data_IF_568430888830
#
_entry.id   IF_568430888830
#
_cell.length_a   1.000
_cell.length_b   1.000
_cell.length_c   1.000
_cell.angle_alpha   90.00
_cell.angle_beta   90.00
_cell.angle_gamma   90.00
#
_symmetry.space_group_name_H-M   'P 1'
#
loop_
_entity.id
_entity.type
_entity.pdbx_description
1 polymer ?
#
# COMPACT_ATOMS: atom_id res chain seq x y z
N UNK A 1 -21.93 -7.84 -11.77
CA UNK A 1 -20.62 -7.75 -10.67
C UNK A 1 -19.67 -8.93 -11.65
N UNK A 2 -18.39 -7.82 -11.69
CA UNK A 2 -17.25 -8.92 -12.39
C UNK A 2 -16.62 -9.81 -11.70
N UNK A 3 -16.41 -10.54 -11.82
CA UNK A 3 -15.65 -12.26 -10.69
C UNK A 3 -14.39 -12.42 -11.39
N UNK A 4 -13.36 -12.50 -10.36
CA UNK A 4 -12.14 -12.81 -10.76
C UNK A 4 -11.74 -14.14 -9.31
N UNK A 5 -11.57 -15.28 -9.76
CA UNK A 5 -11.47 -16.57 -8.71
C UNK A 5 -10.26 -17.24 -9.20
N UNK A 6 -9.50 -17.32 -8.61
CA UNK A 6 -8.25 -18.43 -8.26
C UNK A 6 -7.37 -18.39 -9.34
N UNK A 7 -7.03 -16.88 -9.60
CA UNK A 7 -6.19 -16.55 -10.80
C UNK A 7 -4.97 -16.02 -10.28
N UNK A 8 -4.24 -16.26 -11.25
CA UNK A 8 -2.80 -15.72 -11.09
C UNK A 8 -2.47 -15.24 -12.06
N UNK A 9 -2.50 -13.72 -11.76
CA UNK A 9 -1.76 -12.77 -12.67
C UNK A 9 -0.58 -12.61 -12.39
N UNK A 10 0.61 -12.45 -13.79
CA UNK A 10 2.02 -12.15 -13.18
C UNK A 10 2.37 -11.42 -14.20
N UNK A 11 1.54 -10.87 -15.27
CA UNK A 11 1.81 -9.77 -16.14
C UNK A 11 0.97 -8.56 -15.91
N UNK A 12 1.32 -7.49 -16.31
CA UNK A 12 0.37 -6.52 -16.55
C UNK A 12 -0.68 -6.31 -17.78
N UNK A 13 -1.81 -5.99 -17.73
CA UNK A 13 -2.79 -5.90 -19.01
C UNK A 13 -2.12 -4.88 -19.71
N UNK A 14 -2.38 -4.52 -21.04
CA UNK A 14 -2.36 -3.34 -21.84
C UNK A 14 -2.40 -2.17 -21.31
N UNK A 15 -3.05 -1.80 -19.97
CA UNK A 15 -2.75 -0.62 -19.34
C UNK A 15 -1.45 -0.27 -18.31
N UNK A 16 -0.98 -1.33 -18.30
CA UNK A 16 0.20 -0.79 -17.25
C UNK A 16 0.11 -1.67 -16.00
N UNK A 17 -1.01 -2.42 -16.15
CA UNK A 17 -2.01 -2.89 -14.48
C UNK A 17 -1.69 -4.23 -14.28
N UNK A 18 -1.49 -4.90 -13.24
CA UNK A 18 -1.91 -6.47 -12.94
C UNK A 18 -3.01 -6.73 -13.15
N UNK A 19 -4.09 -5.67 -12.63
CA UNK A 19 -5.64 -5.93 -12.82
C UNK A 19 -5.97 -4.41 -12.60
N UNK A 20 -6.26 -3.75 -14.09
CA UNK A 20 -7.32 -2.79 -14.28
C UNK A 20 -9.18 -3.00 -13.96
N UNK A 21 -8.98 -1.95 -12.92
CA UNK A 21 -10.63 -1.69 -12.89
C UNK A 21 -11.17 -0.34 -13.02
N UNK A 22 -11.48 0.22 -14.56
CA UNK A 22 -11.90 1.18 -14.80
C UNK A 22 -13.24 1.38 -15.60
N UNK A 23 -14.23 0.35 -15.22
CA UNK A 23 -15.70 0.09 -16.05
C UNK A 23 -16.89 0.92 -15.06
N UNK A 24 -16.36 1.33 -13.56
CA UNK A 24 -17.48 1.79 -13.29
C UNK A 24 -18.32 0.12 -12.10
N UNK A 25 -18.28 -0.71 -13.04
CA UNK A 25 -18.78 -1.89 -11.68
C UNK A 25 -18.07 -2.93 -10.84
N UNK A 26 -19.42 -2.83 -10.11
CA UNK A 26 -18.77 -3.88 -8.55
C UNK A 26 -17.62 -5.08 -9.23
N UNK A 27 -16.79 -5.62 -8.35
CA UNK A 27 -15.20 -6.55 -8.56
C UNK A 27 -15.28 -7.25 -7.54
N UNK A 28 -15.26 -8.55 -7.95
CA UNK A 28 -14.64 -9.19 -6.61
C UNK A 28 -13.64 -10.53 -6.78
N UNK A 29 -13.01 -10.07 -6.30
CA UNK A 29 -11.81 -10.47 -6.54
C UNK A 29 -11.92 -12.10 -5.18
N UNK A 30 -11.05 -13.20 -5.49
CA UNK A 30 -10.85 -13.68 -4.33
C UNK A 30 -10.17 -14.91 -4.57
N UNK A 31 -9.30 -15.49 -3.81
CA UNK A 31 -8.37 -16.59 -3.49
C UNK A 31 -7.23 -16.59 -4.76
N UNK A 32 -7.35 -15.33 -4.77
CA UNK A 32 -6.14 -14.94 -6.36
C UNK A 32 -4.38 -14.46 -6.10
N UNK A 33 -3.86 -14.74 -6.86
CA UNK A 33 -2.25 -14.16 -6.48
C UNK A 33 -1.97 -13.00 -7.19
N UNK A 34 -1.97 -11.92 -7.40
CA UNK A 34 -0.97 -10.94 -8.07
C UNK A 34 0.57 -10.91 -7.75
N UNK A 35 0.95 -11.24 -8.54
CA UNK A 35 2.30 -11.38 -8.38
C UNK A 35 3.35 -10.64 -9.86
N UNK A 36 3.77 -9.63 -9.79
CA UNK A 36 4.16 -8.91 -10.78
C UNK A 36 5.88 -8.69 -10.53
N UNK A 37 6.24 -9.53 -9.24
CA UNK A 37 7.75 -9.11 -8.50
C UNK A 37 8.86 -9.65 -9.81
N UNK A 38 8.47 -10.34 -10.81
CA UNK A 38 9.08 -10.66 -12.20
C UNK A 38 8.97 -9.75 -13.23
N UNK A 39 8.18 -8.24 -13.50
CA UNK A 39 8.17 -7.68 -14.11
C UNK A 39 8.91 -6.41 -14.03
N UNK A 40 9.84 -5.78 -14.75
CA UNK A 40 10.32 -5.14 -14.78
C UNK A 40 9.54 -3.46 -14.50
N UNK A 41 10.38 -2.74 -14.09
CA UNK A 41 9.48 -1.75 -12.81
C UNK A 41 9.28 0.00 -14.08
N UNK A 42 9.78 -0.55 -15.26
CA UNK A 42 9.69 0.55 -16.21
C UNK A 42 8.14 0.14 -16.99
N UNK A 43 7.52 1.07 -16.94
CA UNK A 43 6.33 1.11 -17.03
C UNK A 43 5.05 0.23 -16.45
N UNK A 44 5.39 -0.36 -15.33
CA UNK A 44 4.57 -0.88 -14.35
C UNK A 44 4.33 -0.03 -13.34
N UNK A 45 3.28 0.98 -13.26
CA UNK A 45 2.79 1.59 -12.24
C UNK A 45 2.22 1.22 -11.09
N UNK A 46 1.31 0.32 -11.25
CA UNK A 46 0.48 -0.11 -10.34
C UNK A 46 0.20 -1.85 -10.35
N UNK A 47 -0.06 -2.65 -9.23
CA UNK A 47 -0.51 -3.85 -9.35
C UNK A 47 -2.00 -4.08 -9.34
N UNK A 48 -2.66 -2.94 -8.89
CA UNK A 48 -4.39 -2.92 -8.61
C UNK A 48 -4.44 -1.90 -9.34
N UNK A 49 -4.95 -1.01 -10.12
CA UNK A 49 -5.83 -0.01 -10.92
C UNK A 49 -7.33 -0.06 -10.03
N UNK A 50 -7.84 1.31 -9.44
CA UNK A 50 -9.45 0.83 -9.38
C UNK A 50 -9.64 2.40 -9.67
N UNK A 51 -10.32 2.89 -10.55
CA UNK A 51 -10.53 4.12 -11.09
C UNK A 51 -11.99 4.13 -11.98
N UNK A 52 -12.35 5.52 -12.10
CA UNK A 52 -13.82 5.61 -12.98
C UNK A 52 -14.94 5.12 -12.48
N UNK A 53 -14.79 5.21 -10.49
CA UNK A 53 -16.01 4.89 -9.88
C UNK A 53 -16.18 3.52 -10.01
N UNK A 54 -15.33 2.50 -10.39
CA UNK A 54 -15.53 0.96 -9.88
C UNK A 54 -15.16 0.77 -8.15
N UNK A 55 -15.65 -0.34 -7.88
CA UNK A 55 -15.68 -0.81 -6.55
C UNK A 55 -14.99 -2.22 -6.67
N UNK A 56 -14.32 -2.28 -5.20
CA UNK A 56 -13.58 -3.82 -5.65
C UNK A 56 -13.49 -4.30 -4.52
N UNK A 57 -14.13 -5.69 -4.36
CA UNK A 57 -13.79 -6.63 -2.61
C UNK A 57 -13.04 -7.35 -3.52
N UNK A 58 -11.57 -7.21 -2.40
CA UNK A 58 -10.09 -8.29 -2.21
C UNK A 58 -10.69 -9.31 -1.46
N UNK A 59 -11.17 -10.21 -1.15
CA UNK A 59 -10.50 -11.52 -0.38
C UNK A 59 -9.92 -12.73 -0.70
N UNK A 60 -9.10 -12.47 0.87
CA UNK A 60 -8.09 -13.95 0.66
C UNK A 60 -7.03 -13.77 -1.05
N UNK A 61 -6.73 -12.65 -0.73
CA UNK A 61 -5.94 -12.51 -2.03
C UNK A 61 -4.33 -11.88 -1.83
N UNK A 62 -3.19 -12.65 -2.40
CA UNK A 62 -1.94 -12.18 -2.65
C UNK A 62 -1.57 -10.83 -3.33
N UNK A 63 -1.13 -9.88 -3.26
CA UNK A 63 -0.34 -8.74 -4.22
C UNK A 63 0.72 -8.50 -3.83
N UNK A 64 1.12 -8.64 -4.70
CA UNK A 64 3.09 -7.98 -4.18
C UNK A 64 3.76 -7.30 -5.81
N UNK A 65 4.55 -7.12 -5.77
CA UNK A 65 5.27 -6.72 -6.94
C UNK A 65 5.68 -5.79 -7.97
N UNK A 66 5.21 -4.18 -6.85
CA UNK A 66 4.95 -3.27 -8.30
C UNK A 66 5.59 -1.76 -7.46
N UNK A 67 5.50 -0.62 -8.53
CA UNK A 67 6.12 0.45 -7.79
C UNK A 67 4.85 1.08 -6.57
N UNK A 68 3.87 0.37 -7.21
CA UNK A 68 2.58 1.30 -6.38
C UNK A 68 1.69 -0.32 -6.10
N UNK A 69 1.14 -0.53 -5.22
CA UNK A 69 0.19 -1.93 -5.13
C UNK A 69 -0.89 -1.81 -5.67
N UNK A 70 -1.48 -0.34 -5.35
CA UNK A 70 -3.01 0.49 -5.19
C UNK A 70 -2.60 1.56 -5.64
N UNK A 71 -3.36 2.01 -6.68
CA UNK A 71 -4.38 3.18 -6.90
C UNK A 71 -5.59 3.02 -7.20
N UNK A 72 -6.27 3.98 -6.24
CA UNK A 72 -7.43 4.04 -5.52
C UNK A 72 -7.82 5.50 -6.22
N UNK A 73 -8.52 5.90 -7.62
CA UNK A 73 -8.51 7.19 -7.46
C UNK A 73 -8.05 7.76 -8.21
N UNK A 74 -8.89 8.52 -9.91
CA UNK A 74 -7.81 9.20 -10.56
C UNK A 74 -6.73 9.87 -10.40
N UNK A 75 -7.32 11.21 -8.99
CA UNK A 75 -7.08 12.14 -9.34
C UNK A 75 -7.58 13.47 -9.84
N UNK A 76 -8.04 13.25 -11.19
CA UNK A 76 -8.65 14.22 -12.02
C UNK A 76 -9.75 15.14 -11.61
N UNK A 77 -10.26 15.71 -12.01
CA UNK A 77 -11.23 16.84 -11.10
C UNK A 77 -12.52 16.56 -11.62
N UNK A 78 -12.80 15.94 -13.14
CA UNK A 78 -13.67 15.63 -14.00
C UNK A 78 -14.45 14.19 -13.34
N UNK A 79 -13.27 13.30 -13.16
CA UNK A 79 -13.33 11.41 -12.33
C UNK A 79 -14.50 11.96 -11.15
N UNK A 80 -14.03 12.94 -10.19
CA UNK A 80 -14.39 13.22 -9.02
C UNK A 80 -15.76 13.24 -8.45
N UNK A 81 -16.29 13.12 -9.31
CA UNK A 81 -18.17 12.81 -9.20
C UNK A 81 -18.27 11.29 -9.04
N UNK A 82 -17.99 10.58 -10.10
CA UNK A 82 -18.01 9.19 -10.22
C UNK A 82 -17.49 8.50 -9.12
N UNK A 83 -15.93 9.19 -8.70
CA UNK A 83 -15.35 8.26 -8.09
C UNK A 83 -15.60 8.41 -6.19
N UNK A 84 -16.44 10.11 -5.62
CA UNK A 84 -16.85 9.84 -4.37
C UNK A 84 -17.43 9.10 -3.64
N UNK A 85 -16.71 8.82 -2.30
CA UNK A 85 -17.51 7.27 -1.42
C UNK A 85 -17.89 6.38 -1.99
N UNK A 86 -17.03 5.99 -3.22
CA UNK A 86 -16.44 4.61 -4.14
C UNK A 86 -15.52 3.90 -2.83
N UNK A 87 -15.77 2.48 -2.70
CA UNK A 87 -14.93 1.69 -1.58
C UNK A 87 -14.49 0.44 -2.49
N UNK A 88 -13.32 0.81 -2.18
CA UNK A 88 -11.99 -0.81 -2.19
C UNK A 88 -11.91 -1.51 -0.55
N UNK A 89 -12.07 -2.73 -0.74
CA UNK A 89 -12.41 -3.43 0.69
C UNK A 89 -11.35 -4.58 0.28
N UNK A 90 -9.96 -4.71 1.24
CA UNK A 90 -9.48 -5.94 1.26
C UNK A 90 -9.53 -6.70 2.30
N UNK A 91 -10.19 -7.86 2.41
CA UNK A 91 -9.99 -8.90 3.66
C UNK A 91 -9.55 -10.04 3.77
N UNK A 92 -8.75 -10.42 4.79
CA UNK A 92 -7.73 -11.81 4.78
C UNK A 92 -7.08 -11.68 3.85
N UNK A 93 -5.86 -10.60 3.53
CA UNK A 93 -4.95 -10.34 2.19
C UNK A 93 -3.82 -10.10 2.44
N UNK A 94 -2.97 -10.59 1.93
CA UNK A 94 -1.51 -10.33 2.18
C UNK A 94 -0.59 -9.24 0.94
N UNK A 95 -0.48 -7.93 1.34
CA UNK A 95 0.06 -6.64 0.26
C UNK A 95 1.53 -6.82 0.76
N UNK A 96 2.14 -7.03 -0.07
CA UNK A 96 3.96 -6.95 0.06
C UNK A 96 4.82 -7.19 -1.19
N UNK A 97 5.66 -6.75 -1.26
CA UNK A 97 6.69 -6.30 -1.56
C UNK A 97 6.60 -5.43 -2.95
N UNK A 98 6.87 -4.41 -2.30
CA UNK A 98 5.90 -3.29 -3.03
C UNK A 98 6.75 -2.11 -2.74
N UNK A 99 7.34 -1.38 -4.08
CA UNK A 99 8.85 -0.21 -4.14
C UNK A 99 7.97 0.80 -3.33
N UNK A 100 7.66 1.93 -4.05
CA UNK A 100 6.96 2.73 -3.11
C UNK A 100 5.85 3.28 -2.21
N UNK A 101 4.49 2.07 -2.69
CA UNK A 101 3.42 2.69 -2.19
C UNK A 101 2.82 1.56 -2.26
N UNK A 102 1.81 1.31 -0.90
CA UNK A 102 0.86 0.37 -0.73
C UNK A 102 -0.66 0.76 -1.76
N UNK A 103 -1.50 0.76 -0.53
CA UNK A 103 -3.06 1.52 -1.08
C UNK A 103 -2.43 2.86 -1.10
N UNK A 104 -2.46 3.52 -2.39
CA UNK A 104 -2.86 4.84 -2.55
C UNK A 104 -4.18 5.46 -2.97
N UNK A 105 -4.80 5.97 -1.98
CA UNK A 105 -6.35 6.56 -2.00
C UNK A 105 -6.01 8.26 -2.48
N UNK A 106 -6.87 8.50 -3.48
CA UNK A 106 -7.43 9.82 -3.00
C UNK A 106 -8.90 9.84 -4.51
N UNK A 107 -8.91 10.71 -4.58
CA UNK A 107 -10.28 11.77 -5.52
C UNK A 107 -11.51 11.06 -4.61
N UNK A 108 -11.46 11.21 -2.92
CA UNK A 108 -12.68 11.10 -2.18
C UNK A 108 -13.41 9.63 -1.85
N UNK A 109 -11.97 8.84 -2.73
CA UNK A 109 -12.31 7.28 -2.60
C UNK A 109 -12.19 6.80 -1.08
N UNK A 110 -12.15 6.06 -0.82
CA UNK A 110 -12.12 4.88 0.75
C UNK A 110 -11.45 3.49 0.01
N UNK A 111 -10.79 3.61 1.28
CA UNK A 111 -10.01 2.11 1.35
C UNK A 111 -10.46 1.07 2.50
N UNK A 112 -10.38 0.37 2.45
CA UNK A 112 -10.99 -0.82 4.12
C UNK A 112 -9.97 -1.58 4.06
N UNK A 113 -9.01 -1.89 5.02
CA UNK A 113 -8.50 -3.07 5.33
C UNK A 113 -8.58 -3.93 6.65
N UNK A 114 -9.58 -4.76 6.04
CA UNK A 114 -9.89 -6.07 7.38
C UNK A 114 -8.22 -7.40 7.25
N UNK A 115 -8.16 -6.93 8.64
CA UNK A 115 -7.28 -8.96 8.94
C UNK A 115 -6.18 -8.57 7.34
N UNK A 116 -5.62 -7.76 7.47
CA UNK A 116 -4.86 -7.61 6.47
C UNK A 116 -3.18 -7.78 7.09
N UNK A 117 -2.22 -8.42 5.99
CA UNK A 117 -0.68 -8.24 6.60
C UNK A 117 -0.21 -7.22 5.69
N UNK A 118 0.14 -6.21 5.78
CA UNK A 118 1.31 -5.07 5.21
C UNK A 118 2.69 -5.29 5.30
N UNK A 119 3.35 -5.40 4.65
CA UNK A 119 4.50 -6.01 4.72
C UNK A 119 5.88 -5.71 3.59
N UNK A 120 7.27 -5.47 3.95
CA UNK A 120 7.82 -5.29 3.10
C UNK A 120 7.62 -4.06 1.90
N UNK A 121 7.41 -2.94 2.03
CA UNK A 121 7.41 -1.80 1.54
C UNK A 121 8.63 -1.06 1.52
N UNK A 122 9.24 -0.43 0.32
CA UNK A 122 10.39 0.51 -0.15
C UNK A 122 10.94 -0.47 -0.48
N UNK A 123 11.80 -0.01 -1.76
CA UNK A 123 12.78 -1.12 -2.11
C UNK A 123 14.11 -0.69 -1.98
N UNK A 124 14.67 -2.27 -1.66
CA UNK A 124 16.49 -1.89 -0.89
C UNK A 124 17.34 -1.23 -1.86
N UNK A 125 17.45 -0.03 -1.31
CA UNK A 125 18.29 1.16 -2.06
C UNK A 125 17.23 2.23 -2.90
N UNK A 126 16.01 1.91 -2.39
CA UNK A 126 15.48 3.10 -3.20
C UNK A 126 14.36 3.29 -2.17
N UNK A 127 15.23 4.07 -0.91
CA UNK A 127 13.63 4.72 0.30
C UNK A 127 13.94 5.68 -0.21
N UNK A 128 12.87 6.07 -1.68
CA UNK A 128 12.23 7.34 -1.41
C UNK A 128 11.22 7.51 0.28
N UNK A 129 11.62 9.00 0.37
CA UNK A 129 10.94 9.93 1.34
C UNK A 129 9.43 9.56 1.47
N UNK A 130 8.97 8.76 0.14
CA UNK A 130 7.57 8.80 -0.35
C UNK A 130 6.93 7.36 -0.36
N UNK A 131 8.24 6.38 0.50
CA UNK A 131 7.41 5.14 0.61
C UNK A 131 6.74 5.16 1.66
N UNK A 132 5.33 4.65 1.47
CA UNK A 132 4.06 4.19 3.01
C UNK A 132 3.84 3.04 2.64
N UNK A 133 3.20 2.18 3.60
CA UNK A 133 2.70 1.59 3.53
C UNK A 133 0.88 1.43 2.98
N UNK A 134 0.42 2.70 3.52
CA UNK A 134 -0.96 2.93 2.97
C UNK A 134 -0.63 4.19 3.01
N UNK A 135 -1.42 5.19 2.12
CA UNK A 135 -1.57 6.52 1.93
C UNK A 135 -3.00 7.02 1.11
N UNK A 136 -3.19 8.12 2.42
CA UNK A 136 -4.67 8.80 1.57
C UNK A 136 -4.22 10.29 1.45
N UNK A 137 -4.75 10.79 0.22
CA UNK A 137 -4.31 12.41 0.48
C UNK A 137 -5.55 12.56 -0.73
N UNK A 138 -6.45 13.64 -0.95
CA UNK A 138 -6.26 14.35 -1.61
C UNK A 138 -8.03 14.36 -1.47
N UNK A 139 -8.70 13.81 -0.50
CA UNK A 139 -9.68 13.21 0.84
C UNK A 139 -10.23 12.04 0.72
N UNK A 140 -9.42 11.39 -0.05
CA UNK A 140 -9.23 9.75 -0.15
C UNK A 140 -9.24 9.44 1.47
N UNK A 141 -9.70 8.41 1.99
CA UNK A 141 -9.72 7.63 3.11
C UNK A 141 -9.58 6.53 3.13
N UNK A 142 -8.26 5.97 4.00
CA UNK A 142 -8.35 4.90 4.49
C UNK A 142 -8.34 3.95 6.06
N UNK A 143 -9.01 2.84 6.06
CA UNK A 143 -9.97 2.44 7.16
C UNK A 143 -9.06 1.10 7.79
N UNK A 144 -8.26 1.25 8.78
CA UNK A 144 -7.67 -0.42 8.91
C UNK A 144 -7.90 -0.96 10.25
N UNK A 145 -8.47 -2.27 10.17
CA UNK A 145 -9.04 -2.75 11.25
C UNK A 145 -8.22 -4.08 11.49
N UNK A 146 -8.01 -4.54 12.57
CA UNK A 146 -7.35 -6.10 12.95
C UNK A 146 -6.13 -6.16 11.66
N UNK A 147 -5.15 -4.81 11.58
CA UNK A 147 -3.67 -5.25 10.39
C UNK A 147 -2.60 -5.47 11.14
N UNK A 148 -2.04 -6.00 10.71
CA UNK A 148 -0.23 -5.90 10.90
C UNK A 148 0.41 -5.25 9.69
N UNK A 149 1.38 -4.38 10.23
CA UNK A 149 2.09 -3.56 9.50
C UNK A 149 3.71 -4.17 9.78
N UNK A 150 4.40 -4.66 8.81
CA UNK A 150 5.94 -5.38 9.03
C UNK A 150 6.71 -4.99 8.30
N UNK A 151 7.72 -4.59 8.79
CA UNK A 151 9.09 -3.93 7.92
C UNK A 151 10.48 -5.22 8.29
N UNK A 152 10.46 -5.89 8.27
CA UNK A 152 11.42 -6.71 8.27
C UNK A 152 12.79 -6.70 7.72
N UNK A 153 12.53 -5.78 6.59
CA UNK A 153 13.63 -5.68 5.71
C UNK A 153 14.34 -4.59 6.08
N UNK A 154 14.12 -3.22 7.08
CA UNK A 154 14.73 -2.34 7.69
C UNK A 154 16.27 -2.41 7.57
N UNK A 155 16.98 -2.82 8.21
CA UNK A 155 17.96 -3.20 8.72
C UNK A 155 19.42 -3.43 7.25
N UNK A 156 18.56 -4.24 6.22
CA UNK A 156 19.26 -4.87 5.24
C UNK A 156 19.49 -3.48 4.28
N UNK A 157 18.86 -2.29 4.75
CA UNK A 157 18.63 -1.54 3.54
C UNK A 157 19.26 0.13 3.80
N UNK A 158 19.48 -0.24 5.34
CA UNK A 158 19.78 1.00 6.14
C UNK A 158 20.91 1.80 5.71
N UNK A 159 21.82 1.29 4.88
CA UNK A 159 22.91 2.41 4.68
C UNK A 159 22.94 3.05 3.03
N UNK A 160 22.32 1.71 2.47
CA UNK A 160 21.71 2.44 1.03
C UNK A 160 20.32 3.97 1.50
N UNK A 161 19.64 3.90 2.15
CA UNK A 161 18.55 4.40 2.47
C UNK A 161 19.59 6.10 3.27
N UNK A 162 20.66 5.32 4.11
CA UNK A 162 21.10 6.82 4.82
C UNK A 162 21.65 7.27 3.53
N UNK A 163 22.39 6.88 2.12
CA UNK A 163 22.72 7.51 1.33
C UNK A 163 21.69 8.18 0.43
N UNK A 164 21.05 7.34 0.12
CA UNK A 164 19.33 8.14 -0.25
C UNK A 164 18.99 9.27 0.25
N UNK A 165 19.13 9.46 1.79
CA UNK A 165 18.37 10.36 2.44
C UNK A 165 19.34 11.70 1.86
N UNK A 166 20.70 11.12 2.27
CA UNK A 166 21.72 12.59 2.11
C UNK A 166 21.42 13.33 0.50
N UNK A 167 21.36 12.54 -0.03
CA UNK A 167 21.61 13.01 -1.34
C UNK A 167 20.25 13.81 -1.36
N UNK A 168 18.69 13.48 -1.28
CA UNK A 168 17.88 14.11 -1.10
C UNK A 168 17.74 15.08 -0.21
N UNK A 169 18.48 15.52 1.12
CA UNK A 169 18.73 16.66 1.75
C UNK A 169 19.32 17.44 1.18
N UNK A 170 20.43 17.27 0.08
CA UNK A 170 21.06 17.93 -0.83
C UNK A 170 20.62 18.61 -1.76
N UNK A 171 19.41 17.81 -2.23
CA UNK A 171 18.20 18.56 -3.33
C UNK A 171 17.45 19.40 -3.12
N UNK A 172 16.97 18.66 -1.30
CA UNK A 172 15.73 19.31 -0.82
C UNK A 172 16.30 20.96 -0.51
N UNK A 173 17.84 20.75 0.46
CA UNK A 173 18.48 22.76 0.27
C UNK A 173 18.11 23.56 -0.53
N UNK A 174 18.31 22.97 -2.10
CA UNK A 174 18.11 23.54 -3.01
C UNK A 174 17.21 23.66 -3.53
N UNK A 175 15.48 23.48 -3.18
CA UNK A 175 14.64 23.49 -3.29
C UNK A 175 13.72 24.02 -2.62
N UNK A 176 12.89 24.83 -3.09
CA UNK A 176 12.17 25.48 -1.74
C UNK A 176 10.72 25.18 -1.49
N UNK A 177 10.38 23.90 -2.55
CA UNK A 177 9.15 23.03 -2.63
C UNK A 177 9.48 21.95 -1.42
N UNK A 178 10.53 21.67 -1.42
CA UNK A 178 10.83 20.46 -1.06
C UNK A 178 11.40 21.07 0.49
N UNK A 179 11.38 22.30 1.05
CA UNK A 179 11.97 22.88 2.50
C UNK A 179 10.94 21.83 3.22
N UNK A 180 9.00 21.76 3.20
CA UNK A 180 8.56 21.64 3.78
C UNK A 180 8.51 20.44 4.23
N UNK A 181 9.24 19.27 3.45
CA UNK A 181 9.61 17.78 3.70
C UNK A 181 10.93 17.92 4.96
N UNK A 182 11.53 18.94 5.02
CA UNK A 182 12.95 19.38 5.85
C UNK A 182 11.65 19.20 7.71
N UNK A 183 11.20 19.02 7.82
CA UNK A 183 10.54 18.69 9.21
C UNK A 183 11.32 17.76 10.18
N UNK A 184 11.89 17.82 11.62
CA UNK A 184 12.34 17.28 11.72
C UNK A 184 12.01 16.05 12.13
N UNK A 185 10.56 15.27 12.16
CA UNK A 185 9.97 14.29 11.80
C UNK A 185 10.39 13.30 10.53
N UNK A 186 10.84 14.29 9.50
CA UNK A 186 10.68 13.31 7.99
C UNK A 186 12.72 12.99 8.21
N UNK A 187 13.46 13.67 9.04
CA UNK A 187 14.98 13.51 9.16
C UNK A 187 15.18 12.62 10.29
N UNK A 188 14.33 11.73 11.02
CA UNK A 188 14.73 10.63 11.58
C UNK A 188 15.04 9.55 10.50
N UNK A 189 16.13 8.86 10.09
CA UNK A 189 16.12 8.06 9.43
C UNK A 189 16.05 6.77 9.92
N UNK A 190 14.60 5.81 9.45
CA UNK A 190 14.47 5.13 10.06
C UNK A 190 13.04 5.27 10.51
N UNK A 191 12.09 5.73 10.59
CA UNK A 191 10.82 6.16 10.69
C UNK A 191 10.10 5.49 9.28
N UNK A 192 9.69 4.29 9.31
CA UNK A 192 9.06 3.81 7.80
C UNK A 192 7.39 4.17 8.16
N UNK A 193 7.01 4.83 7.16
CA UNK A 193 5.89 5.36 6.92
C UNK A 193 4.76 4.06 6.94
N UNK A 194 4.07 3.48 8.16
CA UNK A 194 2.92 2.50 7.88
C UNK A 194 1.89 3.47 7.21
N UNK A 195 0.92 3.56 8.30
CA UNK A 195 -0.32 4.46 7.92
C UNK A 195 0.05 6.15 7.46
N UNK A 196 -0.69 6.76 6.62
CA UNK A 196 -0.45 8.22 6.87
C UNK A 196 -1.60 9.00 6.06
N UNK A 197 -1.94 10.30 6.40
CA UNK A 197 -2.45 10.68 5.41
C UNK A 197 -1.83 12.51 5.73
N UNK A 198 -2.10 12.75 3.91
CA UNK A 198 -1.73 14.16 4.08
C UNK A 198 -2.43 14.88 2.95
N UNK A 199 -2.84 16.45 2.75
CA UNK A 199 -3.02 16.87 2.09
C UNK A 199 -4.68 16.47 1.70
N UNK A 200 -5.23 16.53 3.36
CA UNK A 200 -6.94 16.54 3.47
C UNK A 200 -7.11 14.81 3.24
N UNK A 201 -6.37 13.81 3.11
CA UNK A 201 -6.98 13.09 2.95
C UNK A 201 -6.80 12.24 4.83
N UNK A 202 -7.50 11.13 5.05
CA UNK A 202 -8.33 10.81 6.23
C UNK A 202 -7.83 9.54 6.23
N UNK A 203 -7.30 9.07 7.89
CA UNK A 203 -6.83 7.43 8.12
C UNK A 203 -7.52 6.94 9.73
N UNK A 204 -7.83 6.23 9.94
CA UNK A 204 -8.10 5.30 11.01
C UNK A 204 -7.69 4.17 10.98
N UNK A 205 -7.22 3.96 12.19
CA UNK A 205 -6.87 2.32 12.63
C UNK A 205 -7.04 1.96 14.15
N UNK A 206 -7.74 0.84 13.88
CA UNK A 206 -8.51 0.22 14.95
C UNK A 206 -8.07 -1.53 15.48
N UNK A 207 -7.28 -1.71 16.26
CA UNK A 207 -7.20 -3.02 17.16
C UNK A 207 -5.93 -3.52 15.58
N UNK A 208 -4.87 -2.49 15.51
CA UNK A 208 -3.78 -2.92 14.32
C UNK A 208 -2.61 -2.62 14.91
N UNK A 209 -1.80 -3.33 14.97
CA UNK A 209 -0.03 -3.72 14.99
C UNK A 209 0.41 -3.38 13.99
N UNK A 210 1.95 -2.05 14.13
CA UNK A 210 2.91 -2.22 14.26
C UNK A 210 3.99 -3.61 14.72
N UNK A 211 4.62 -4.30 14.00
CA UNK A 211 5.58 -5.36 14.59
C UNK A 211 6.95 -4.78 14.69
N UNK A 212 7.09 -3.21 14.82
CA UNK A 212 8.52 -2.45 15.34
C UNK A 212 7.80 -0.99 15.71
N UNK A 213 8.54 -0.54 16.55
CA UNK A 213 7.99 0.72 17.00
C UNK A 213 8.57 1.97 15.87
N UNK A 214 9.72 1.85 15.11
CA UNK A 214 10.13 2.54 14.17
C UNK A 214 8.43 2.95 12.89
N UNK A 215 7.95 1.88 13.30
CA UNK A 215 6.58 1.90 11.69
C UNK A 215 5.80 2.96 12.57
N UNK A 216 4.62 4.06 12.04
CA UNK A 216 3.99 5.15 12.27
C UNK A 216 2.40 4.36 11.87
N UNK A 217 1.87 4.74 12.47
CA UNK A 217 0.24 4.76 12.09
C UNK A 217 -0.22 5.47 12.54
N UNK A 218 -0.72 6.42 11.47
CA UNK A 218 -1.20 7.57 12.18
C UNK A 218 -3.28 7.11 12.15
N UNK A 219 -3.66 8.08 12.68
CA UNK A 219 -5.18 7.43 13.44
C UNK A 219 -5.46 6.94 14.00
N UNK A 220 -4.38 6.16 14.49
CA UNK A 220 -4.60 4.86 15.85
C UNK A 220 -5.56 5.20 16.85
N UNK A 221 -6.32 4.54 17.11
CA UNK A 221 -7.77 4.54 18.35
C UNK A 221 -7.91 3.43 19.04
N UNK A 222 -8.05 3.14 20.09
CA UNK A 222 -8.31 2.43 21.00
C UNK A 222 -7.22 0.94 21.45
N UNK A 223 -7.04 0.19 21.83
CA UNK A 223 -6.26 -0.91 21.97
C UNK A 223 -5.49 -0.97 20.39
N UNK A 224 -4.31 -1.71 20.87
CA UNK A 224 -3.40 -2.51 19.56
C UNK A 224 -3.77 -3.92 19.98
N UNK A 225 -3.68 -4.45 18.54
CA UNK A 225 -4.03 -6.03 18.87
C UNK A 225 -2.29 -6.41 19.58
N UNK A 226 -2.72 -7.43 20.21
CA UNK A 226 -1.57 -8.04 21.42
C UNK A 226 -0.64 -8.89 20.05
N UNK A 227 0.68 -8.88 20.97
CA UNK A 227 1.40 -9.59 19.79
C UNK A 227 1.55 -11.16 19.35
N UNK A 228 0.70 -12.05 20.12
CA UNK A 228 0.25 -12.65 19.53
C UNK A 228 -0.60 -13.09 18.55
N UNK A 229 -1.91 -12.10 18.73
CA UNK A 229 -2.52 -12.15 17.87
C UNK A 229 -2.07 -11.96 16.85
N UNK A 230 -1.00 -10.81 16.57
CA UNK A 230 -0.49 -10.33 15.06
C UNK A 230 0.03 -11.47 14.85
N UNK A 231 0.85 -12.39 15.61
CA UNK A 231 1.41 -13.49 15.19
C UNK A 231 0.73 -14.86 14.74
N UNK A 232 -0.48 -15.01 15.40
CA UNK A 232 -1.39 -15.57 14.78
C UNK A 232 -2.00 -15.79 13.35
N UNK A 233 -2.46 -13.93 13.29
CA UNK A 233 -3.35 -13.69 11.97
C UNK A 233 -1.79 -13.73 10.84
N UNK A 234 -0.57 -13.50 11.22
CA UNK A 234 0.09 -13.73 9.99
C UNK A 234 0.39 -15.09 9.82
N UNK A 235 0.55 -16.48 10.84
CA UNK A 235 0.57 -17.62 10.66
C UNK A 235 -0.19 -18.01 9.29
N UNK A 236 -1.76 -17.76 9.80
CA UNK A 236 -3.10 -18.17 9.10
C UNK A 236 -3.18 -17.29 7.91
N UNK A 237 -2.79 -16.67 7.65
CA UNK A 237 -2.52 -15.55 6.21
C UNK A 237 -1.67 -16.63 5.00
N UNK A 238 -0.49 -16.60 6.00
CA UNK A 238 0.58 -17.23 5.37
C UNK A 238 0.13 -18.74 5.16
N UNK A 239 -0.46 -19.56 5.61
CA UNK A 239 -1.02 -20.70 5.43
C UNK A 239 -2.04 -20.82 4.13
N UNK A 240 -2.91 -20.04 4.18
CA UNK A 240 -4.09 -19.79 3.73
C UNK A 240 -4.19 -19.32 2.25
N UNK A 241 -3.03 -18.35 2.02
CA UNK A 241 -3.23 -17.80 0.67
C UNK A 241 -2.27 -18.21 -0.45
N UNK A 242 -2.43 -17.83 -1.47
CA UNK A 242 -1.59 -18.67 -2.60
C UNK A 242 -0.09 -18.25 -2.50
N UNK A 243 0.69 -19.42 -2.48
CA UNK A 243 2.10 -19.46 -2.37
C UNK A 243 2.64 -18.77 -3.89
N UNK A 244 3.12 -17.77 -3.43
CA UNK A 244 4.66 -17.52 -4.60
C UNK A 244 5.03 -18.51 -5.08
N UNK A 245 5.50 -18.64 -5.85
CA UNK A 245 6.98 -19.60 -6.66
C UNK A 245 8.07 -19.33 -5.74
N UNK A 246 9.03 -19.65 -5.24
CA UNK A 246 10.12 -19.27 -4.66
C UNK A 246 10.97 -18.90 -5.92
N UNK A 247 11.30 -17.60 -6.27
CA UNK A 247 12.38 -17.66 -6.78
C UNK A 247 13.67 -18.28 -6.94
N UNK A 248 13.98 -19.23 -7.53
CA UNK A 248 15.17 -20.08 -7.60
C UNK A 248 15.92 -19.49 -7.60
#
# INVERSE_FOLDING_TARGET
>A
MREVREQRITAPDAGGHGLGMSDGQPWLVEDSLIDLSACPLEGLDEAVGVTWGSRALFRRCRIRGAGKLLLCGSGDADKLAVERGKTVIFEDCILEDFGRRGPEVQSCMRVILRRCLIRNWGEPGRFDVRSFAAWAHHGGRIEAESCVFDQPRFWRGWRLMVRDWLAHLGQAWNDERLRGLLRPINWLPGVCRGLVATAGGHVRAADCRATRWWIRLEGHYGPRMSREDAQALRRELAARLPRSPRSM
#
